data_IF_856916512765
#
_entry.id   IF_856916512765
#
_cell.length_a   1.000
_cell.length_b   1.000
_cell.length_c   1.000
_cell.angle_alpha   90.00
_cell.angle_beta   90.00
_cell.angle_gamma   90.00
#
_symmetry.space_group_name_H-M   'P 1'
#
loop_
_entity.id
_entity.type
_entity.pdbx_description
1 polymer ?
#
# COMPACT_ATOMS: atom_id res chain seq x y z
N UNK A 1 -70.58 -5.89 -20.94
CA UNK A 1 -71.29 -5.07 -20.51
C UNK A 1 -70.36 -4.94 -19.49
N UNK A 2 -68.69 -4.36 -19.78
CA UNK A 2 -68.68 -2.95 -19.70
C UNK A 2 -69.45 -2.26 -19.00
N UNK A 3 -69.03 -1.75 -17.87
CA UNK A 3 -67.73 -0.97 -17.72
C UNK A 3 -67.67 0.22 -16.67
N UNK A 4 -67.01 0.83 -16.21
CA UNK A 4 -66.32 1.65 -15.41
C UNK A 4 -66.11 1.11 -13.57
N UNK A 5 -64.93 1.65 -13.22
CA UNK A 5 -64.46 2.03 -12.02
C UNK A 5 -63.45 2.90 -12.27
N UNK A 6 -63.16 4.06 -11.59
CA UNK A 6 -62.98 5.77 -12.53
C UNK A 6 -61.12 5.02 -12.03
N UNK A 7 -60.57 5.83 -12.99
CA UNK A 7 -58.56 6.01 -13.03
C UNK A 7 -58.68 6.75 -11.67
N UNK A 8 -58.01 6.76 -11.08
CA UNK A 8 -57.51 7.71 -10.21
C UNK A 8 -56.19 8.08 -10.97
N UNK A 9 -56.12 9.76 -11.69
CA UNK A 9 -54.75 10.38 -11.70
C UNK A 9 -54.47 10.87 -10.48
N UNK A 10 -53.07 10.05 -10.46
CA UNK A 10 -52.06 10.40 -9.38
C UNK A 10 -51.20 11.24 -9.95
N UNK A 11 -51.04 12.94 -9.95
CA UNK A 11 -50.47 13.95 -10.32
C UNK A 11 -48.73 12.94 -9.63
N UNK A 12 -48.29 13.16 -10.83
CA UNK A 12 -46.64 13.67 -10.55
C UNK A 12 -46.21 14.62 -10.59
N UNK A 13 -46.16 15.14 -9.21
CA UNK A 13 -45.82 16.16 -8.35
C UNK A 13 -45.33 16.13 -6.93
N UNK A 14 -44.08 15.78 -6.65
CA UNK A 14 -43.45 16.02 -5.54
C UNK A 14 -41.97 14.74 -5.43
N UNK A 15 -41.17 15.01 -6.77
CA UNK A 15 -39.79 14.46 -6.09
C UNK A 15 -39.00 15.36 -6.77
N UNK A 16 -39.28 16.54 -5.77
CA UNK A 16 -38.32 17.71 -5.51
C UNK A 16 -38.09 17.58 -3.78
N UNK A 17 -36.48 17.08 -3.58
CA UNK A 17 -36.01 17.47 -2.18
C UNK A 17 -35.88 16.25 -1.58
N UNK A 18 -34.89 15.30 -2.06
CA UNK A 18 -33.67 14.75 -1.45
C UNK A 18 -32.94 14.03 -2.30
N UNK A 19 -32.06 15.04 -3.04
CA UNK A 19 -30.65 14.58 -3.30
C UNK A 19 -29.97 15.10 -2.44
N UNK A 20 -29.59 14.57 -1.56
CA UNK A 20 -27.86 14.71 -1.15
C UNK A 20 -26.53 15.25 -1.95
N UNK A 21 -26.73 15.97 -2.86
CA UNK A 21 -26.13 16.78 -3.54
C UNK A 21 -24.49 16.87 -3.15
N UNK A 22 -23.57 16.31 -3.15
CA UNK A 22 -22.17 16.46 -3.04
C UNK A 22 -22.33 18.00 -4.07
N UNK A 23 -21.76 19.29 -3.09
CA UNK A 23 -21.27 20.03 -3.91
C UNK A 23 -20.55 20.18 -5.05
N UNK A 24 -19.65 20.18 -5.97
CA UNK A 24 -18.85 20.05 -6.73
C UNK A 24 -17.88 21.06 -6.57
N UNK A 25 -17.87 22.31 -5.96
CA UNK A 25 -17.45 23.57 -6.29
C UNK A 25 -15.99 23.19 -5.30
N UNK A 26 -15.63 22.59 -4.62
CA UNK A 26 -14.52 22.40 -4.25
C UNK A 26 -14.03 21.17 -3.78
N UNK A 27 -13.92 20.33 -4.47
CA UNK A 27 -12.92 18.56 -4.36
C UNK A 27 -14.07 17.65 -4.88
N UNK A 28 -15.24 18.47 -4.40
CA UNK A 28 -16.91 17.14 -4.15
C UNK A 28 -17.05 16.25 -5.63
N UNK A 29 -16.29 16.82 -6.53
CA UNK A 29 -16.72 15.94 -7.60
C UNK A 29 -15.77 14.87 -7.78
N UNK A 30 -14.40 14.49 -6.97
CA UNK A 30 -13.44 13.25 -6.81
C UNK A 30 -13.96 12.66 -5.27
N UNK A 31 -14.34 13.24 -5.26
CA UNK A 31 -14.93 12.70 -3.58
C UNK A 31 -16.39 11.90 -3.64
N UNK A 32 -17.33 12.44 -4.84
CA UNK A 32 -18.40 11.97 -5.20
C UNK A 32 -17.89 10.72 -5.86
N UNK A 33 -17.06 11.16 -6.95
CA UNK A 33 -16.72 10.09 -7.99
C UNK A 33 -15.63 8.55 -6.90
N UNK A 34 -15.17 8.75 -5.86
CA UNK A 34 -14.48 7.99 -5.13
C UNK A 34 -15.46 7.23 -3.33
N UNK A 35 -17.05 7.93 -3.87
CA UNK A 35 -18.24 7.37 -2.92
C UNK A 35 -18.02 5.94 -3.25
N UNK A 36 -17.59 5.09 -2.02
CA UNK A 36 -18.01 3.94 -2.22
C UNK A 36 -17.02 3.24 -2.88
N UNK A 37 -16.47 2.14 -2.36
CA UNK A 37 -14.85 1.13 -2.99
C UNK A 37 -15.38 0.67 -4.27
N UNK A 38 -16.18 0.92 -4.88
CA UNK A 38 -16.70 0.36 -6.69
C UNK A 38 -16.88 1.52 -7.14
N UNK A 39 -16.80 2.82 -6.48
CA UNK A 39 -16.78 3.91 -7.26
C UNK A 39 -18.39 4.30 -7.65
N UNK A 40 -18.59 5.19 -8.62
CA UNK A 40 -19.92 5.36 -9.05
C UNK A 40 -19.93 5.44 -10.51
N UNK A 41 -21.19 4.96 -11.35
CA UNK A 41 -21.12 4.12 -12.63
C UNK A 41 -21.87 5.68 -13.24
N UNK A 42 -21.91 6.73 -12.90
CA UNK A 42 -22.22 8.17 -13.20
C UNK A 42 -22.02 9.29 -12.25
N UNK A 43 -22.30 10.44 -12.79
CA UNK A 43 -22.09 11.64 -12.53
C UNK A 43 -23.16 12.17 -12.60
N UNK A 44 -23.71 12.65 -12.20
CA UNK A 44 -24.81 13.96 -12.91
C UNK A 44 -24.43 15.33 -12.33
N UNK A 45 -24.23 16.47 -12.72
CA UNK A 45 -23.71 17.35 -12.69
C UNK A 45 -25.26 18.83 -13.75
N UNK A 46 -25.55 19.68 -12.44
CA UNK A 46 -25.99 20.73 -13.16
C UNK A 46 -24.98 21.86 -13.39
N UNK A 47 -24.55 21.74 -14.75
CA UNK A 47 -23.12 22.86 -14.88
C UNK A 47 -23.53 23.82 -16.22
N UNK A 48 -23.38 25.26 -15.79
CA UNK A 48 -23.36 25.99 -16.69
C UNK A 48 -22.08 26.62 -17.71
N UNK A 49 -21.26 26.61 -17.08
CA UNK A 49 -20.12 26.83 -16.89
C UNK A 49 -19.01 25.63 -17.50
N UNK A 50 -18.10 26.79 -18.47
CA UNK A 50 -17.52 25.21 -19.63
C UNK A 50 -16.21 24.83 -18.71
N UNK A 51 -15.63 25.67 -18.02
CA UNK A 51 -14.09 25.76 -17.11
C UNK A 51 -14.61 24.34 -16.24
N UNK A 52 -15.91 24.93 -15.50
CA UNK A 52 -15.99 23.98 -14.41
C UNK A 52 -16.19 22.57 -15.09
N UNK A 53 -17.18 22.25 -15.96
CA UNK A 53 -17.17 21.31 -17.39
C UNK A 53 -16.27 20.52 -17.40
N UNK A 54 -15.02 21.51 -18.10
CA UNK A 54 -13.30 20.76 -18.07
C UNK A 54 -12.84 20.23 -16.96
N UNK A 55 -12.90 21.00 -16.20
CA UNK A 55 -12.61 20.41 -14.10
C UNK A 55 -12.90 19.63 -13.82
N UNK A 56 -14.72 18.91 -14.07
CA UNK A 56 -15.14 17.61 -13.63
C UNK A 56 -14.67 16.51 -14.78
N UNK A 57 -14.30 16.60 -16.01
CA UNK A 57 -13.92 16.03 -17.23
C UNK A 57 -12.47 15.82 -16.47
N UNK A 58 -11.88 16.36 -16.35
CA UNK A 58 -10.42 15.94 -15.83
C UNK A 58 -9.87 15.35 -14.44
N UNK A 59 -11.12 15.12 -14.14
CA UNK A 59 -10.93 14.78 -12.58
C UNK A 59 -11.56 13.55 -13.09
N UNK A 60 -12.57 13.04 -13.53
CA UNK A 60 -13.12 12.05 -14.05
C UNK A 60 -12.19 10.98 -15.09
N UNK A 61 -11.85 12.08 -15.26
CA UNK A 61 -10.45 11.06 -16.05
C UNK A 61 -9.13 10.49 -15.24
N UNK A 62 -8.55 11.23 -14.26
CA UNK A 62 -7.89 11.02 -13.20
C UNK A 62 -7.88 10.32 -12.17
N UNK A 63 -9.63 10.04 -11.70
CA UNK A 63 -10.36 8.92 -10.53
C UNK A 63 -10.01 7.69 -11.62
N UNK A 64 -8.81 6.97 -10.23
CA UNK A 64 -9.24 5.27 -10.76
C UNK A 64 -9.57 4.47 -9.57
N UNK A 65 -10.42 3.47 -10.22
CA UNK A 65 -10.88 2.23 -9.15
C UNK A 65 -9.91 1.81 -8.82
N UNK A 66 -10.05 1.37 -7.38
CA UNK A 66 -8.94 0.68 -6.74
C UNK A 66 -8.12 -0.74 -7.64
N UNK A 67 -9.50 -1.47 -7.98
CA UNK A 67 -8.75 -2.25 -9.41
C UNK A 67 -8.79 -1.56 -10.65
N UNK A 68 -8.69 -0.68 -10.88
CA UNK A 68 -7.96 0.40 -12.27
C UNK A 68 -6.20 0.42 -11.84
N UNK A 69 -6.29 0.73 -10.89
CA UNK A 69 -4.98 0.86 -10.43
C UNK A 69 -4.18 -0.50 -10.51
N UNK A 70 -4.43 -1.49 -9.83
CA UNK A 70 -3.98 -2.57 -9.53
C UNK A 70 -3.53 -3.13 -11.15
N UNK A 71 -4.72 -3.06 -12.24
CA UNK A 71 -4.67 -3.35 -13.09
C UNK A 71 -3.74 -2.17 -14.39
N UNK A 72 -3.65 -1.18 -13.87
CA UNK A 72 -2.83 -0.45 -14.61
C UNK A 72 -1.17 -0.34 -13.88
N UNK A 73 -0.99 -0.70 -12.75
CA UNK A 73 0.33 -0.73 -12.06
C UNK A 73 1.18 -1.57 -12.82
N UNK A 74 2.72 -1.04 -13.20
CA UNK A 74 3.82 -1.53 -13.19
C UNK A 74 3.54 -2.97 -11.91
N UNK A 75 4.20 -4.38 -13.00
CA UNK A 75 4.44 -5.14 -11.82
C UNK A 75 5.77 -5.15 -11.13
N UNK A 76 6.36 -4.62 -10.14
CA UNK A 76 7.10 -4.91 -9.77
C UNK A 76 8.15 -6.21 -9.66
N UNK A 77 8.86 -6.20 -10.12
CA UNK A 77 9.72 -7.76 -10.07
C UNK A 77 10.07 -8.18 -8.49
N UNK A 78 9.58 -8.98 -8.28
CA UNK A 78 10.17 -10.05 -7.05
C UNK A 78 10.64 -10.89 -7.22
N UNK A 79 12.05 -11.73 -6.46
CA UNK A 79 13.06 -12.81 -6.80
C UNK A 79 12.64 -13.17 -5.62
N UNK A 80 13.70 -14.28 -5.81
CA UNK A 80 13.07 -15.26 -4.68
C UNK A 80 15.07 -15.05 -4.57
N UNK A 81 15.23 -15.09 -2.67
CA UNK A 81 16.60 -14.33 -2.11
C UNK A 81 16.36 -15.61 -0.95
N UNK A 82 17.49 -16.55 -0.87
CA UNK A 82 18.14 -17.22 0.49
C UNK A 82 18.75 -17.00 1.42
N UNK A 83 17.91 -17.83 2.55
CA UNK A 83 18.27 -17.13 3.81
C UNK A 83 19.79 -17.57 4.29
N UNK A 84 20.60 -16.30 4.51
CA UNK A 84 21.93 -16.66 4.54
C UNK A 84 22.34 -16.63 6.27
N UNK A 85 22.03 -15.37 6.86
CA UNK A 85 22.19 -15.26 8.19
C UNK A 85 21.15 -14.46 8.87
N UNK A 86 20.59 -15.01 10.76
CA UNK A 86 20.06 -14.69 10.69
C UNK A 86 20.97 -14.33 12.29
N UNK A 87 20.36 -12.85 12.56
CA UNK A 87 21.49 -12.34 13.65
C UNK A 87 20.65 -11.53 15.12
N UNK A 88 20.22 -12.21 16.39
CA UNK A 88 19.76 -11.57 17.00
C UNK A 88 20.61 -10.12 17.64
N UNK A 89 19.62 -8.94 17.53
CA UNK A 89 20.32 -7.35 18.00
C UNK A 89 19.74 -7.32 19.49
N UNK A 90 20.22 -6.04 19.86
CA UNK A 90 20.13 -5.47 20.76
C UNK A 90 18.39 -4.70 20.80
N UNK A 91 18.07 -4.26 21.80
CA UNK A 91 16.93 -3.36 21.75
C UNK A 91 17.33 -2.19 20.29
N UNK A 92 16.42 -1.69 19.82
CA UNK A 92 16.82 -0.83 18.96
C UNK A 92 15.21 -0.11 18.29
N UNK A 93 14.79 1.53 17.88
CA UNK A 93 13.79 2.02 17.29
C UNK A 93 13.26 1.03 15.91
N UNK A 94 12.06 1.21 15.93
CA UNK A 94 11.35 0.28 15.18
C UNK A 94 10.38 0.78 14.54
N UNK A 95 9.51 0.80 13.25
CA UNK A 95 8.79 1.30 12.82
C UNK A 95 7.37 0.95 12.42
N UNK A 96 6.21 1.01 12.74
CA UNK A 96 5.06 0.35 12.39
C UNK A 96 4.62 1.71 10.86
N UNK A 97 3.90 1.12 10.35
CA UNK A 97 3.22 1.88 9.11
C UNK A 97 1.29 1.55 9.37
N UNK A 98 0.77 2.35 10.06
CA UNK A 98 -0.77 2.59 10.10
C UNK A 98 -0.89 3.01 8.33
N UNK A 99 -2.09 1.91 7.78
CA UNK A 99 -2.07 3.09 6.76
C UNK A 99 -3.90 3.15 6.58
N UNK A 100 -4.63 3.87 5.65
CA UNK A 100 -5.56 4.15 5.85
C UNK A 100 -6.72 2.95 5.10
N UNK A 101 -5.99 1.95 4.36
CA UNK A 101 -6.91 0.95 3.75
C UNK A 101 -6.57 -0.44 4.44
N UNK A 102 -7.17 -1.26 3.78
CA UNK A 102 -6.98 -3.19 4.70
C UNK A 102 -6.36 -3.33 3.55
N UNK A 103 -5.53 -4.29 4.60
CA UNK A 103 -3.96 -5.64 2.93
C UNK A 103 -4.85 -6.34 3.68
N UNK A 104 -5.17 -7.65 2.48
CA UNK A 104 -5.20 -8.91 2.36
C UNK A 104 -3.50 -10.06 2.60
N UNK A 105 -3.79 -11.19 3.03
CA UNK A 105 -2.75 -11.95 3.46
C UNK A 105 -2.22 -11.86 2.08
N UNK A 106 -0.86 -11.98 1.78
CA UNK A 106 0.27 -12.09 1.02
C UNK A 106 0.58 -10.40 0.09
N UNK A 107 -0.85 -9.24 0.83
CA UNK A 107 -0.03 -8.19 0.91
C UNK A 107 1.10 -7.22 2.01
N UNK A 108 1.85 -6.33 1.45
CA UNK A 108 2.54 -5.79 2.52
C UNK A 108 3.65 -4.58 1.92
N UNK A 109 4.40 -4.54 2.17
CA UNK A 109 5.54 -3.37 1.80
C UNK A 109 7.09 -3.89 1.59
N UNK A 110 7.26 -2.80 0.71
CA UNK A 110 8.96 -3.45 0.26
C UNK A 110 9.77 -2.39 0.82
N UNK A 111 10.84 -3.29 2.02
CA UNK A 111 11.35 -2.42 3.12
C UNK A 111 13.23 -3.35 3.20
N UNK A 112 14.15 -2.24 3.36
CA UNK A 112 15.27 -2.71 3.34
C UNK A 112 16.41 -1.91 3.98
N UNK A 113 17.67 -2.51 4.40
CA UNK A 113 18.78 -2.17 5.15
C UNK A 113 19.39 -0.99 3.78
N UNK A 114 19.22 -1.42 2.25
CA UNK A 114 19.43 -0.81 1.72
C UNK A 114 18.38 -0.42 0.61
N UNK A 115 18.52 0.72 -0.13
CA UNK A 115 17.77 1.09 -1.16
C UNK A 115 17.37 0.25 -2.39
N UNK A 116 18.34 -0.46 -3.10
CA UNK A 116 18.60 -1.29 -4.28
C UNK A 116 18.18 -2.62 -3.74
N UNK A 117 18.12 -3.07 -2.38
CA UNK A 117 17.58 -4.23 -2.14
C UNK A 117 16.64 -4.39 -0.48
N UNK A 118 15.34 -4.98 -1.40
CA UNK A 118 14.02 -4.35 -0.50
C UNK A 118 13.60 -5.93 0.12
N UNK A 119 13.33 -6.16 1.23
CA UNK A 119 12.24 -7.62 1.55
C UNK A 119 10.84 -7.00 1.42
N UNK A 120 10.20 -8.20 1.16
CA UNK A 120 8.47 -7.85 0.51
C UNK A 120 7.96 -8.72 2.79
N UNK A 121 7.80 -7.64 3.66
CA UNK A 121 7.17 -7.42 4.32
C UNK A 121 5.45 -7.66 4.57
N UNK A 122 4.98 -8.96 5.00
CA UNK A 122 3.55 -8.78 5.16
C UNK A 122 2.88 -7.99 6.29
N UNK A 123 2.03 -7.30 5.86
CA UNK A 123 0.77 -7.05 7.12
C UNK A 123 0.48 -7.98 8.26
N UNK A 124 0.02 -7.35 9.07
CA UNK A 124 -0.50 -7.98 10.21
C UNK A 124 -1.45 -8.44 10.26
N UNK A 125 -2.07 -9.65 9.06
CA UNK A 125 -3.03 -10.43 8.44
C UNK A 125 -3.78 -11.22 9.50
N UNK A 126 -2.18 -12.18 9.60
CA UNK A 126 -2.79 -13.30 10.80
C UNK A 126 -3.07 -13.35 11.78
N UNK A 127 -4.24 -14.02 11.99
CA UNK A 127 -4.55 -14.18 14.00
C UNK A 127 -3.17 -15.01 14.60
N UNK A 128 -3.03 -14.72 15.48
CA UNK A 128 -2.23 -15.63 16.36
C UNK A 128 -3.13 -15.90 17.68
N UNK A 129 -2.58 -17.05 18.91
CA UNK A 129 -3.52 -16.82 20.22
C UNK A 129 -3.44 -15.57 21.04
N UNK A 130 -2.57 -14.58 20.77
CA UNK A 130 -2.00 -13.38 21.34
C UNK A 130 -2.57 -12.54 21.20
N UNK A 131 -2.87 -12.40 19.84
CA UNK A 131 -2.71 -10.79 19.35
C UNK A 131 -3.83 -11.36 18.12
N UNK A 132 -4.98 -10.03 18.01
CA UNK A 132 -5.54 -10.28 16.87
C UNK A 132 -5.12 -9.37 16.03
N UNK A 133 -5.06 -10.00 14.70
CA UNK A 133 -4.74 -8.86 13.39
C UNK A 133 -4.97 -7.32 12.85
N UNK A 134 -4.16 -7.00 12.68
CA UNK A 134 -4.35 -5.37 12.50
C UNK A 134 -4.24 -5.66 10.51
N UNK A 135 -5.16 -5.41 10.06
CA UNK A 135 -5.34 -5.93 8.76
C UNK A 135 -4.65 -4.48 7.51
N UNK A 136 -4.52 -3.19 8.42
CA UNK A 136 -3.85 -2.04 7.97
C UNK A 136 -2.65 -1.51 8.34
N UNK A 137 -1.94 -2.54 8.67
CA UNK A 137 -0.57 -2.55 9.82
C UNK A 137 0.52 -3.37 9.05
N UNK A 138 1.70 -2.99 8.67
CA UNK A 138 2.98 -3.75 8.53
C UNK A 138 3.47 -3.39 9.79
N UNK A 139 4.81 -3.47 10.41
CA UNK A 139 5.66 -3.72 10.96
C UNK A 139 7.40 -3.72 10.12
N UNK A 140 7.39 -2.66 9.89
CA UNK A 140 8.17 -2.23 8.60
C UNK A 140 9.48 -2.50 9.10
N UNK A 141 10.06 -2.41 10.39
CA UNK A 141 11.48 -2.30 10.69
C UNK A 141 11.99 -1.54 11.39
N UNK A 142 13.18 -1.51 10.97
CA UNK A 142 14.31 -0.11 11.99
C UNK A 142 14.34 1.02 11.30
N UNK A 143 14.41 2.15 11.98
CA UNK A 143 13.33 3.26 12.06
C UNK A 143 14.86 4.28 10.58
N UNK A 144 15.90 3.55 10.37
CA UNK A 144 17.14 3.69 9.17
C UNK A 144 16.91 3.30 7.85
N UNK A 145 15.87 2.08 8.36
CA UNK A 145 15.12 1.22 6.47
C UNK A 145 14.73 2.04 5.23
N UNK A 146 15.14 2.33 4.46
CA UNK A 146 14.88 2.16 3.23
C UNK A 146 13.05 1.72 2.95
N UNK A 147 12.11 2.09 2.16
CA UNK A 147 10.81 1.75 1.58
C UNK A 147 10.41 1.86 0.45
N UNK A 148 10.26 1.48 -0.29
CA UNK A 148 9.69 1.73 -1.73
C UNK A 148 8.21 2.12 -1.62
N UNK A 149 7.84 3.41 -2.16
CA UNK A 149 6.90 4.44 -2.41
C UNK A 149 6.72 4.38 -3.61
N UNK A 150 5.64 5.18 -3.85
CA UNK A 150 4.92 5.74 -5.15
C UNK A 150 5.52 6.18 -6.35
N UNK A 151 5.73 6.09 -7.69
CA UNK A 151 6.96 6.95 -8.70
C UNK A 151 8.18 5.83 -8.48
N UNK A 152 8.21 4.77 -7.88
CA UNK A 152 9.53 4.07 -8.04
C UNK A 152 10.56 4.89 -7.13
N UNK A 153 10.17 5.31 -6.21
CA UNK A 153 11.27 6.00 -5.06
C UNK A 153 11.29 5.18 -3.86
N UNK A 154 12.58 5.22 -2.68
CA UNK A 154 12.58 5.04 -1.71
C UNK A 154 12.93 6.47 -0.86
N UNK A 155 12.64 5.87 0.49
CA UNK A 155 12.41 6.62 1.48
C UNK A 155 13.07 6.09 3.02
N UNK A 156 13.36 7.32 4.13
CA UNK A 156 13.78 6.37 5.21
C UNK A 156 12.13 6.75 5.97
N UNK A 157 11.80 5.07 6.38
CA UNK A 157 11.34 5.45 7.53
C UNK A 157 10.82 6.06 8.11
N UNK A 158 12.11 6.69 8.98
CA UNK A 158 11.78 7.98 9.80
C UNK A 158 11.59 9.11 9.19
N UNK A 159 11.50 9.63 7.80
CA UNK A 159 11.05 10.65 7.47
C UNK A 159 9.26 10.49 7.25
N UNK A 160 8.59 8.96 6.96
CA UNK A 160 7.76 9.14 7.01
C UNK A 160 6.47 9.48 7.89
N UNK A 161 5.74 10.18 7.77
CA UNK A 161 4.29 10.74 8.52
C UNK A 161 3.14 10.72 8.05
N UNK A 162 2.18 11.15 8.88
CA UNK A 162 0.70 10.49 8.36
C UNK A 162 0.41 11.77 7.23
N UNK A 163 -0.15 11.33 6.04
CA UNK A 163 -0.72 11.60 4.96
C UNK A 163 -0.04 11.45 3.79
N UNK A 164 1.35 11.34 4.38
CA UNK A 164 2.29 10.48 3.14
C UNK A 164 1.47 9.04 2.47
N UNK A 165 1.97 9.14 1.36
CA UNK A 165 1.80 7.81 0.71
C UNK A 165 2.83 6.75 0.74
N UNK A 166 2.85 5.44 0.52
CA UNK A 166 3.07 4.39 0.73
C UNK A 166 2.54 3.23 -0.44
N UNK A 167 3.40 2.59 -0.29
CA UNK A 167 3.20 1.48 -1.62
C UNK A 167 2.61 -0.02 -1.12
N UNK A 168 1.65 -1.00 -1.61
CA UNK A 168 0.89 -1.56 -0.93
C UNK A 168 1.26 -2.85 -1.82
N UNK A 169 2.32 -3.62 -1.65
CA UNK A 169 2.44 -4.86 -2.81
C UNK A 169 2.38 -6.06 -2.06
N UNK A 170 1.89 -6.68 -3.65
CA UNK A 170 1.34 -8.61 -3.25
C UNK A 170 2.46 -9.28 -3.78
N UNK A 171 2.17 -10.45 -3.53
CA UNK A 171 3.15 -11.60 -3.97
C UNK A 171 3.27 -11.88 -5.07
N UNK A 172 2.89 -11.35 -6.20
CA UNK A 172 2.80 -10.98 -7.40
C UNK A 172 3.43 -10.23 -8.39
N UNK A 173 3.90 -9.23 -7.39
CA UNK A 173 4.29 -7.84 -7.66
C UNK A 173 3.53 -6.42 -7.58
N UNK A 174 2.01 -7.36 -7.99
CA UNK A 174 0.58 -5.66 -8.40
C UNK A 174 1.11 -4.83 -7.48
N UNK A 175 0.68 -3.99 -7.74
CA UNK A 175 0.58 -2.65 -6.21
C UNK A 175 -0.18 -1.67 -6.11
N UNK A 176 -0.79 -0.90 -5.81
CA UNK A 176 -1.43 0.12 -5.19
C UNK A 176 -0.89 0.98 -4.28
N UNK A 177 -1.48 2.38 -4.54
CA UNK A 177 -1.33 3.38 -3.67
C UNK A 177 -2.06 3.24 -2.61
N UNK A 178 -1.99 3.80 -1.09
CA UNK A 178 -2.50 4.17 0.09
C UNK A 178 -1.82 5.03 1.20
N UNK A 179 -2.70 6.27 1.79
CA UNK A 179 -2.08 7.32 2.34
C UNK A 179 -1.96 6.33 3.92
N UNK A 180 -1.03 7.29 4.50
CA UNK A 180 -0.28 6.91 6.01
C UNK A 180 -1.46 7.49 7.13
N UNK A 181 -1.67 6.73 8.04
CA UNK A 181 -2.81 6.94 8.99
C UNK A 181 -1.89 7.40 10.18
N UNK A 182 -0.91 6.19 10.31
CA UNK A 182 -0.11 7.04 11.61
C UNK A 182 0.76 6.18 11.44
N UNK A 183 1.89 6.84 11.95
CA UNK A 183 3.42 6.07 11.99
C UNK A 183 4.00 5.94 13.29
N UNK A 184 4.28 5.02 14.05
CA UNK A 184 4.12 4.35 15.28
C UNK A 184 6.14 3.84 15.62
N UNK A 185 6.83 4.69 16.74
CA UNK A 185 7.78 4.43 16.81
C UNK A 185 7.81 3.96 18.57
N UNK A 186 8.82 2.37 18.22
CA UNK A 186 8.83 1.87 19.46
C UNK A 186 10.13 1.29 19.85
N UNK A 187 10.87 0.78 20.80
CA UNK A 187 11.88 0.22 20.94
C UNK A 187 11.95 -1.17 21.21
N UNK A 188 12.20 -2.36 20.50
CA UNK A 188 11.81 -3.63 20.71
C UNK A 188 13.27 -4.20 20.53
N UNK A 189 13.21 -5.50 20.37
CA UNK A 189 14.69 -6.08 20.26
C UNK A 189 14.27 -6.63 19.19
N UNK A 190 15.41 -6.61 18.12
CA UNK A 190 14.96 -6.72 16.43
C UNK A 190 16.67 -8.27 16.12
N UNK A 191 16.52 -8.52 14.83
CA UNK A 191 16.70 -8.87 14.20
C UNK A 191 17.57 -8.78 12.97
N UNK A 192 18.72 -8.53 12.56
CA UNK A 192 19.10 -8.39 11.46
C UNK A 192 19.24 -10.16 10.27
N UNK A 193 18.55 -9.77 9.43
CA UNK A 193 18.49 -10.52 8.31
C UNK A 193 18.99 -10.72 7.26
N UNK A 194 20.07 -11.41 6.87
CA UNK A 194 20.43 -11.20 5.68
C UNK A 194 20.11 -12.40 4.26
N UNK A 195 20.27 -12.70 3.33
CA UNK A 195 19.97 -13.03 2.14
C UNK A 195 20.49 -12.84 0.51
N UNK A 196 20.55 -14.44 0.08
CA UNK A 196 21.45 -14.52 -1.25
C UNK A 196 20.54 -14.28 -2.16
N UNK A 197 20.96 -13.02 -2.99
CA UNK A 197 20.29 -13.31 -4.44
C UNK A 197 20.86 -12.79 -5.89
N UNK A 198 21.23 -13.39 -6.91
CA UNK A 198 21.69 -13.21 -8.17
C UNK A 198 23.68 -12.76 -7.73
N UNK A 199 23.70 -13.46 -6.83
CA UNK A 199 25.62 -12.95 -6.09
C UNK A 199 25.57 -11.96 -5.27
N UNK A 200 24.51 -11.11 -4.90
CA UNK A 200 24.04 -9.82 -3.74
C UNK A 200 23.48 -10.12 -2.61
N UNK A 201 24.05 -9.66 -1.75
CA UNK A 201 23.40 -10.08 -0.18
C UNK A 201 22.83 -8.76 0.08
N UNK A 202 21.46 -8.99 -0.10
CA UNK A 202 20.42 -8.22 0.65
C UNK A 202 20.13 -8.36 2.63
N UNK A 203 19.71 -7.07 2.74
CA UNK A 203 19.74 -7.20 4.35
C UNK A 203 18.23 -6.15 4.49
N UNK A 204 18.02 -6.73 5.73
CA UNK A 204 16.41 -6.26 6.21
C UNK A 204 16.86 -6.58 8.35
N UNK A 205 16.36 -5.23 8.84
CA UNK A 205 16.45 -5.11 10.26
C UNK A 205 15.04 -5.39 10.74
N UNK A 206 14.54 -6.32 11.48
CA UNK A 206 12.96 -6.45 11.77
C UNK A 206 12.86 -7.05 13.71
N UNK A 207 11.69 -6.59 13.81
CA UNK A 207 11.16 -6.87 15.64
C UNK A 207 11.64 -8.12 15.46
N UNK A 208 12.02 -8.67 16.51
CA UNK A 208 12.40 -10.26 16.82
C UNK A 208 10.55 -10.91 17.56
N UNK A 209 9.62 -10.76 16.62
CA UNK A 209 8.40 -11.08 17.29
C UNK A 209 7.77 -12.42 16.63
N UNK A 210 7.22 -13.32 16.56
CA UNK A 210 6.68 -14.24 15.94
C UNK A 210 5.09 -13.26 14.85
N UNK A 211 4.90 -12.13 15.08
CA UNK A 211 3.85 -12.02 14.23
C UNK A 211 3.90 -10.83 13.24
N UNK A 212 5.64 -10.65 13.06
CA UNK A 212 6.35 -10.73 11.79
C UNK A 212 6.96 -10.97 10.64
N UNK A 213 6.60 -11.27 9.76
CA UNK A 213 6.57 -11.95 8.82
C UNK A 213 7.09 -11.60 7.62
N UNK A 214 7.92 -12.41 6.68
CA UNK A 214 8.46 -12.45 5.12
C UNK A 214 7.54 -12.62 4.39
N UNK A 215 7.51 -12.22 3.15
CA UNK A 215 6.76 -13.17 2.35
C UNK A 215 8.01 -14.08 1.45
N UNK A 216 6.94 -15.48 1.29
CA UNK A 216 7.86 -16.20 0.41
C UNK A 216 6.84 -16.50 -1.01
N UNK A 217 7.24 -16.97 -1.93
CA UNK A 217 6.96 -17.77 -3.12
C UNK A 217 5.23 -18.52 -2.82
N UNK A 218 5.15 -19.03 -1.96
CA UNK A 218 3.80 -20.10 -1.26
C UNK A 218 2.46 -18.81 -0.58
N UNK A 219 3.81 -18.29 0.53
CA UNK A 219 2.87 -17.98 2.02
C UNK A 219 4.10 -16.55 2.63
N UNK A 220 3.98 -16.76 3.92
CA UNK A 220 4.48 -15.75 4.45
C UNK A 220 5.14 -16.89 5.61
N UNK A 221 6.57 -16.36 5.92
CA UNK A 221 7.09 -17.06 7.15
C UNK A 221 7.59 -16.32 8.65
N UNK A 222 7.37 -16.31 9.20
CA UNK A 222 7.65 -16.01 10.96
C UNK A 222 9.16 -15.60 10.67
N UNK A 223 9.30 -14.16 11.25
CA UNK A 223 11.09 -14.06 11.50
C UNK A 223 11.87 -14.79 12.94
N UNK A 224 10.64 -15.40 13.47
CA UNK A 224 11.37 -16.66 14.63
C UNK A 224 11.56 -17.75 14.10
N UNK A 225 10.44 -18.19 13.23
CA UNK A 225 10.67 -19.52 12.45
C UNK A 225 11.83 -19.47 11.15
N UNK A 226 12.78 -18.26 10.76
CA UNK A 226 13.67 -18.50 9.85
C UNK A 226 14.54 -18.74 9.87
N UNK A 227 15.11 -19.31 9.11
CA UNK A 227 16.47 -20.30 9.12
C UNK A 227 17.38 -19.72 7.78
N UNK A 228 18.37 -19.99 8.05
CA UNK A 228 19.74 -20.26 6.78
C UNK A 228 19.02 -21.38 5.62
N UNK A 229 18.84 -21.21 4.36
CA UNK A 229 18.66 -21.93 3.59
C UNK A 229 16.93 -21.88 3.02
N UNK A 230 16.07 -20.95 3.73
CA UNK A 230 15.04 -20.47 3.23
C UNK A 230 14.68 -19.52 2.23
N UNK A 231 13.41 -19.44 1.79
CA UNK A 231 13.30 -19.02 0.33
C UNK A 231 12.11 -17.69 0.90
N UNK A 232 12.88 -15.97 0.42
CA UNK A 232 11.53 -15.15 1.23
C UNK A 232 12.10 -14.58 -0.59
N UNK A 233 11.00 -13.52 -0.77
CA UNK A 233 10.87 -12.52 -1.73
C UNK A 233 10.98 -11.06 -1.70
N UNK A 234 12.36 -10.66 -2.32
CA UNK A 234 12.97 -9.15 -2.50
C UNK A 234 12.93 -8.23 -3.78
N UNK A 235 12.64 -7.32 -3.50
CA UNK A 235 13.10 -6.49 -4.93
C UNK A 235 14.61 -5.86 -4.67
N UNK A 236 15.06 -6.22 -5.81
CA UNK A 236 16.58 -5.60 -6.05
C UNK A 236 16.34 -4.99 -7.23
N UNK A 237 17.19 -3.73 -7.09
CA UNK A 237 17.48 -3.10 -8.33
C UNK A 237 19.08 -2.67 -9.08
N UNK A 238 19.07 -1.82 -9.93
CA UNK A 238 20.44 -2.32 -10.22
C UNK A 238 20.84 -0.42 -10.45
N UNK A 239 21.49 -0.04 -9.74
CA UNK A 239 21.62 1.41 -10.07
C UNK A 239 22.05 2.30 -8.51
N UNK A 240 22.57 3.54 -7.93
CA UNK A 240 22.31 4.41 -7.20
C UNK A 240 21.16 4.72 -6.87
N UNK A 241 20.89 5.24 -5.77
CA UNK A 241 19.78 5.92 -5.22
C UNK A 241 19.98 7.69 -4.75
N UNK A 242 19.64 8.95 -5.44
CA UNK A 242 19.74 9.76 -5.12
C UNK A 242 18.34 10.87 -4.27
N UNK A 243 18.72 10.77 -3.12
CA UNK A 243 17.40 11.28 -2.29
C UNK A 243 16.17 10.38 -3.18
N UNK A 244 16.39 9.00 -2.83
CA UNK A 244 15.11 8.03 -3.83
C UNK A 244 14.70 8.14 -4.56
N UNK A 245 15.50 8.29 -5.66
CA UNK A 245 15.56 8.69 -6.90
C UNK A 245 16.63 7.52 -7.86
N UNK A 246 16.10 6.60 -8.77
CA UNK A 246 17.15 5.69 -9.02
C UNK A 246 17.78 6.41 -10.54
N UNK A 247 18.88 6.51 -9.77
CA UNK A 247 20.31 7.16 -11.19
C UNK A 247 21.22 5.57 -11.34
N UNK A 248 20.64 5.45 -12.65
CA UNK A 248 21.21 3.86 -13.08
C UNK A 248 22.69 4.04 -13.28
N UNK A 249 23.85 5.14 -13.58
CA UNK A 249 25.06 5.21 -13.79
C UNK A 249 25.72 5.38 -12.66
N UNK A 250 25.16 5.90 -11.17
CA UNK A 250 25.66 6.09 -10.59
C UNK A 250 26.22 4.73 -9.83
N UNK A 251 27.26 4.38 -9.07
CA UNK A 251 27.60 3.58 -7.69
C UNK A 251 27.44 3.98 -6.37
N UNK A 252 26.45 3.99 -5.29
CA UNK A 252 26.42 4.26 -3.73
C UNK A 252 26.68 2.33 -3.37
N UNK A 253 27.10 2.52 -2.13
CA UNK A 253 27.66 1.69 -1.49
C UNK A 253 26.98 1.65 -0.26
N UNK A 254 26.16 0.76 0.50
CA UNK A 254 25.55 0.58 1.56
C UNK A 254 25.79 -0.70 2.23
N UNK A 255 26.24 -0.58 3.43
CA UNK A 255 26.60 -2.43 3.53
C UNK A 255 26.50 -2.30 5.07
#
# INVERSE_FOLDING_TARGET
MEGDSPRESHSIDSWEDQTDGFSLNNGGGKTALETLEIGVDGIVANLTDLEEIKKIHSIVKEVKTRESEIISSERIQLLSAEISEIKPLSSGARVCIDTCDLMKEGEGMLVGCQSSGLFLIEAEVHETPFVAPRPFRVNAGSIALYVLVPGGKTRYLSELKAGDEVLIVDREGRSRTTSICRVKIEWRPLLLIEAKCQGRIVKTILQNAETIRVMTEEASKSVSELKPGDKVLVHIEEGGRHFGTLVKEERVIER
#
